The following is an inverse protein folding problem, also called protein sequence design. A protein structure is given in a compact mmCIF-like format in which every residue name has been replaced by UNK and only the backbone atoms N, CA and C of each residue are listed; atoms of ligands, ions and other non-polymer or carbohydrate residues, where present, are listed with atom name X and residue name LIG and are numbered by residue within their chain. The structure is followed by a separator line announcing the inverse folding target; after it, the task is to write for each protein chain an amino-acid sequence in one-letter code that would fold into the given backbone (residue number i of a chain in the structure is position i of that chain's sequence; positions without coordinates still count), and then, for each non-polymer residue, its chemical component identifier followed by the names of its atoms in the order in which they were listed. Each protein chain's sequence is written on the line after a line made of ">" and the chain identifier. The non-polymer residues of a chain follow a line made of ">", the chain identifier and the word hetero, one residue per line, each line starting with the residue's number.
data_IF_595378458987
#
_entry.id   IF_595378458987
#
_cell.length_a   1.000
_cell.length_b   1.000
_cell.length_c   1.000
_cell.angle_alpha   90.00
_cell.angle_beta   90.00
_cell.angle_gamma   90.00
#
_symmetry.space_group_name_H-M   'P 1'
#
loop_
_entity.id
_entity.type
_entity.pdbx_description
1 polymer ?
#
# COMPACT_ATOMS: atom_id res chain seq x y z
N UNK A 1 13.30 -15.43 -5.28
CA UNK A 1 13.04 -14.49 -4.07
C UNK A 1 13.56 -15.50 -3.27
N UNK A 2 14.52 -16.19 -3.32
CA UNK A 2 15.27 -17.30 -2.01
C UNK A 2 16.32 -16.23 -0.93
N UNK A 3 16.85 -15.51 -1.04
CA UNK A 3 18.29 -14.91 -0.50
C UNK A 3 17.68 -13.71 0.23
N UNK A 4 16.31 -13.49 0.80
CA UNK A 4 15.93 -12.75 1.45
C UNK A 4 15.41 -13.33 2.50
N UNK A 5 16.17 -12.50 4.07
CA UNK A 5 15.83 -13.24 5.33
C UNK A 5 14.23 -13.28 5.55
N UNK A 6 13.48 -12.21 4.84
CA UNK A 6 12.01 -11.78 5.35
C UNK A 6 11.62 -11.73 3.90
N UNK A 7 10.34 -12.44 3.42
CA UNK A 7 9.49 -11.87 2.71
C UNK A 7 8.05 -11.58 3.51
N UNK A 8 7.84 -9.53 3.43
CA UNK A 8 6.33 -9.41 3.78
C UNK A 8 5.64 -9.04 2.09
N UNK A 9 4.61 -10.05 2.23
CA UNK A 9 3.53 -9.69 1.14
C UNK A 9 2.20 -8.72 1.89
N UNK A 10 2.02 -7.65 1.50
CA UNK A 10 1.43 -6.54 1.16
C UNK A 10 0.24 -6.94 0.57
N UNK A 11 -0.83 -7.38 1.45
CA UNK A 11 -2.73 -7.71 0.76
C UNK A 11 -3.33 -6.55 1.32
N UNK A 12 -4.29 -6.53 0.59
CA UNK A 12 -5.36 -5.30 0.79
C UNK A 12 -7.04 -5.87 1.07
N UNK A 13 -7.33 -5.82 1.62
CA UNK A 13 -9.26 -5.97 1.85
C UNK A 13 -9.97 -5.15 1.33
N UNK A 14 -10.13 -5.38 0.31
CA UNK A 14 -11.09 -4.31 -0.87
C UNK A 14 -12.61 -4.27 -0.18
N UNK A 15 -13.00 -5.32 0.48
CA UNK A 15 -14.24 -4.65 1.49
C UNK A 15 -14.03 -4.23 3.03
N UNK A 16 -12.89 -4.00 2.99
CA UNK A 16 -12.63 -3.82 4.47
C UNK A 16 -13.38 -2.94 5.10
N UNK A 17 -14.13 -1.85 4.64
CA UNK A 17 -14.94 -0.79 4.72
C UNK A 17 -15.96 -1.11 5.08
N UNK A 18 -16.54 -2.04 4.44
CA UNK A 18 -18.39 -2.65 4.38
C UNK A 18 -18.49 -3.52 5.66
N UNK A 19 -17.15 -4.60 5.97
CA UNK A 19 -17.13 -5.64 7.16
C UNK A 19 -17.47 -5.13 8.82
N UNK A 20 -16.73 -4.77 9.07
CA UNK A 20 -16.22 -4.19 10.28
C UNK A 20 -15.75 -2.99 10.19
N UNK A 21 -16.32 -1.85 9.64
CA UNK A 21 -15.53 -0.33 9.77
C UNK A 21 -15.43 0.64 11.38
N UNK A 22 -16.15 -0.15 12.17
CA UNK A 22 -16.38 0.46 13.53
C UNK A 22 -15.17 -0.31 14.76
N UNK A 23 -14.24 -1.41 14.25
CA UNK A 23 -13.40 -1.98 14.82
C UNK A 23 -12.10 -0.54 14.69
N UNK A 24 -11.94 0.31 13.67
CA UNK A 24 -11.57 1.36 13.27
C UNK A 24 -11.35 2.17 14.35
N UNK A 25 -12.53 2.80 14.78
CA UNK A 25 -13.03 3.83 15.86
C UNK A 25 -13.70 3.61 17.05
N UNK A 26 -13.08 2.33 17.10
CA UNK A 26 -13.64 2.00 18.67
C UNK A 26 -13.45 3.11 19.95
N UNK A 27 -12.16 3.70 19.50
CA UNK A 27 -11.40 4.46 20.46
C UNK A 27 -12.36 6.07 20.95
N UNK A 28 -12.71 5.78 19.68
CA UNK A 28 -13.07 7.76 19.86
C UNK A 28 -15.02 7.70 20.23
N UNK A 29 -15.34 9.18 20.59
CA UNK A 29 -16.41 9.21 21.06
C UNK A 29 -17.83 9.04 20.39
N UNK A 30 -18.90 8.53 21.03
CA UNK A 30 -19.84 8.31 20.29
C UNK A 30 -20.66 8.93 18.97
N UNK A 31 -20.30 10.46 19.29
CA UNK A 31 -20.91 11.11 18.08
C UNK A 31 -19.63 11.42 16.76
N UNK A 32 -18.50 11.32 17.52
CA UNK A 32 -17.58 10.63 15.82
C UNK A 32 -17.88 9.42 14.87
N UNK A 33 -17.85 8.26 15.64
CA UNK A 33 -18.78 7.17 15.40
C UNK A 33 -20.08 7.27 14.52
N UNK A 34 -20.56 8.02 15.23
CA UNK A 34 -22.57 8.16 14.37
C UNK A 34 -22.43 9.14 13.38
N UNK A 35 -21.14 9.87 13.33
CA UNK A 35 -20.68 10.67 11.79
C UNK A 35 -20.31 10.11 11.06
N UNK A 36 -19.29 9.55 11.39
CA UNK A 36 -18.07 8.85 10.83
C UNK A 36 -18.47 7.73 9.52
N UNK A 37 -19.18 6.66 10.47
CA UNK A 37 -19.28 5.16 9.97
C UNK A 37 -20.66 5.33 8.79
N UNK A 38 -21.82 5.47 8.56
CA UNK A 38 -22.74 6.06 7.60
C UNK A 38 -21.92 6.65 6.52
N UNK A 39 -20.65 7.37 6.26
CA UNK A 39 -19.72 8.27 5.62
C UNK A 39 -18.87 7.31 4.69
N UNK A 40 -18.48 6.43 5.82
CA UNK A 40 -17.37 5.69 4.83
C UNK A 40 -18.28 4.48 3.95
N UNK A 41 -19.55 4.49 4.62
CA UNK A 41 -20.14 3.22 3.28
C UNK A 41 -20.74 4.14 2.06
N UNK A 42 -21.18 5.55 2.59
CA UNK A 42 -21.84 6.12 1.26
C UNK A 42 -20.16 6.53 0.28
N UNK A 43 -19.26 6.61 1.12
CA UNK A 43 -18.19 6.73 -0.06
C UNK A 43 -17.36 5.77 -0.69
N UNK A 44 -17.28 4.29 -0.26
CA UNK A 44 -16.93 3.88 -0.75
C UNK A 44 -18.31 2.87 -2.06
N UNK A 45 -19.20 2.70 -1.27
CA UNK A 45 -20.41 1.86 -1.85
C UNK A 45 -20.82 1.94 -3.36
N UNK A 46 -20.79 1.00 -4.11
CA UNK A 46 -20.92 0.82 -5.58
C UNK A 46 -19.49 1.68 -6.50
N UNK A 47 -18.45 1.96 -5.15
CA UNK A 47 -17.26 2.53 -6.18
C UNK A 47 -16.15 1.63 -6.15
N UNK A 48 -16.18 0.26 -6.80
CA UNK A 48 -14.90 -0.53 -6.66
C UNK A 48 -13.60 -0.24 -7.19
N UNK A 49 -13.49 1.27 -8.10
CA UNK A 49 -12.14 1.72 -8.70
C UNK A 49 -12.11 2.68 -7.16
N UNK A 50 -12.52 3.36 -6.53
CA UNK A 50 -12.10 4.22 -5.02
C UNK A 50 -11.81 2.89 -3.88
N UNK A 51 -12.35 2.01 -3.64
CA UNK A 51 -12.24 0.67 -3.31
C UNK A 51 -10.65 -0.11 -3.46
N UNK A 52 -10.25 0.33 -4.84
CA UNK A 52 -9.07 -0.49 -5.08
C UNK A 52 -7.89 0.39 -4.75
N UNK A 53 -8.46 2.31 -5.50
CA UNK A 53 -7.25 2.57 -5.44
C UNK A 53 -6.93 3.22 -3.66
N UNK A 54 -8.22 3.12 -2.53
CA UNK A 54 -7.60 3.47 -1.64
C UNK A 54 -6.69 2.54 -1.04
N UNK A 55 -7.08 0.80 -1.15
CA UNK A 55 -6.23 -0.21 -1.12
C UNK A 55 -4.71 0.09 -1.13
N UNK A 56 -4.33 0.44 -2.32
CA UNK A 56 -3.30 0.74 -3.20
C UNK A 56 -2.39 1.74 -2.25
N UNK A 57 -3.13 2.98 -1.96
CA UNK A 57 -2.31 3.77 -1.21
C UNK A 57 -2.20 3.66 -0.05
N UNK A 58 -3.01 2.97 0.43
CA UNK A 58 -2.59 2.10 2.29
C UNK A 58 -1.70 1.48 2.44
N UNK A 59 -1.40 0.08 1.11
CA UNK A 59 -0.48 -0.78 0.92
C UNK A 59 0.42 0.04 0.82
N UNK A 60 0.27 1.00 -0.41
CA UNK A 60 1.78 2.28 -0.80
C UNK A 60 2.51 2.42 0.36
N UNK A 61 2.12 2.77 1.35
CA UNK A 61 2.44 4.12 2.53
C UNK A 61 2.75 2.96 3.61
N UNK A 62 1.93 1.82 3.44
CA UNK A 62 2.50 0.55 4.29
C UNK A 62 4.35 0.19 4.15
N UNK A 63 4.14 -0.18 2.67
CA UNK A 63 5.23 -0.83 2.13
C UNK A 63 6.35 0.55 2.37
N UNK A 64 6.65 1.49 1.91
CA UNK A 64 7.36 2.49 1.83
C UNK A 64 7.82 2.58 3.54
N UNK A 65 6.90 2.65 4.65
CA UNK A 65 6.95 2.95 6.04
C UNK A 65 8.14 1.37 6.75
N UNK A 66 7.83 0.08 6.32
CA UNK A 66 8.24 -1.10 6.31
C UNK A 66 9.64 -0.74 5.76
N UNK A 67 9.59 -0.19 4.70
CA UNK A 67 11.20 0.27 4.37
C UNK A 67 12.25 0.70 4.84
N UNK A 68 11.36 1.88 5.37
CA UNK A 68 12.04 3.12 6.23
C UNK A 68 12.87 2.09 7.67
N UNK A 69 11.77 1.29 7.80
CA UNK A 69 12.00 0.96 9.25
C UNK A 69 13.16 -0.01 8.97
N UNK A 70 12.85 -1.01 7.81
CA UNK A 70 14.02 -2.33 7.96
C UNK A 70 15.74 -1.48 7.34
N UNK A 71 15.49 -0.05 7.00
CA UNK A 71 16.83 0.58 6.63
C UNK A 71 17.37 1.13 8.29
N UNK A 72 16.33 1.52 8.98
CA UNK A 72 16.69 2.11 10.47
C UNK A 72 17.53 1.15 11.12
N UNK A 73 16.90 0.11 10.91
CA UNK A 73 17.12 -1.34 11.70
C UNK A 73 18.85 -2.14 10.70
N UNK A 74 18.87 -1.23 10.20
CA UNK A 74 20.64 -1.86 9.58
C UNK A 74 20.41 -2.62 8.46
N UNK A 75 18.78 -3.19 7.71
CA UNK A 75 18.68 -4.13 6.54
C UNK A 75 18.51 -2.94 5.56
N UNK A 76 18.13 -3.89 4.30
CA UNK A 76 18.03 -3.60 2.86
C UNK A 76 16.97 -3.52 2.72
N UNK A 77 16.01 -3.21 1.93
CA UNK A 77 14.60 -3.78 1.45
C UNK A 77 14.18 -3.71 -0.08
N UNK A 78 13.40 -4.00 -0.70
CA UNK A 78 12.93 -4.16 -2.02
C UNK A 78 12.03 -4.73 -2.41
N UNK A 79 11.01 -3.34 -2.94
CA UNK A 79 9.61 -3.75 -2.74
C UNK A 79 9.17 -3.97 -4.57
N UNK A 80 8.56 -5.11 -4.62
CA UNK A 80 8.76 -5.71 -5.79
C UNK A 80 7.24 -6.32 -6.22
N UNK A 81 6.72 -6.11 -7.42
CA UNK A 81 5.38 -6.45 -8.37
C UNK A 81 5.79 -7.32 -9.39
N UNK A 82 6.89 -8.40 -9.35
CA UNK A 82 7.68 -8.81 -10.46
C UNK A 82 7.59 -10.39 -10.57
N UNK A 83 6.58 -10.78 -9.98
CA UNK A 83 5.61 -11.80 -9.61
C UNK A 83 4.30 -12.38 -10.46
N UNK A 84 3.86 -13.87 -10.35
CA UNK A 84 2.92 -14.16 -10.71
C UNK A 84 1.80 -13.76 -9.88
N UNK A 85 1.07 -13.14 -9.84
CA UNK A 85 -0.26 -12.50 -8.69
C UNK A 85 -1.00 -13.50 -8.38
N UNK A 86 -1.22 -14.63 -9.38
CA UNK A 86 -2.52 -15.44 -9.39
C UNK A 86 -2.04 -16.86 -8.83
N UNK A 87 -0.79 -17.10 -9.27
CA UNK A 87 -0.18 -18.00 -8.24
C UNK A 87 0.56 -17.82 -7.03
N UNK A 88 0.73 -16.95 -6.49
CA UNK A 88 1.42 -15.81 -4.76
C UNK A 88 0.08 -16.21 -4.10
N UNK A 89 -1.28 -15.72 -5.07
CA UNK A 89 -2.11 -15.64 -3.86
C UNK A 89 -3.22 -16.46 -3.84
N UNK A 90 -2.95 -18.00 -4.79
CA UNK A 90 -3.23 -19.42 -4.54
C UNK A 90 -2.37 -20.28 -3.49
N UNK A 91 -0.93 -19.64 -3.49
CA UNK A 91 0.29 -20.00 -2.73
C UNK A 91 -0.12 -19.63 -1.04
N UNK A 92 -0.30 -18.13 -1.02
CA UNK A 92 -0.79 -17.72 0.44
C UNK A 92 -2.37 -18.10 0.85
N UNK A 93 -3.23 -18.89 -0.21
CA UNK A 93 -4.19 -18.88 0.10
C UNK A 93 -5.43 -17.67 0.32
N UNK A 94 -5.23 -16.34 -0.74
CA UNK A 94 -5.40 -14.99 -0.45
C UNK A 94 -7.17 -15.33 -0.65
N UNK A 95 -8.12 -14.60 0.10
CA UNK A 95 -9.51 -14.89 -0.09
C UNK A 95 -9.65 -13.93 -0.99
N UNK A 96 -11.22 -14.09 -1.37
CA UNK A 96 -10.80 -13.35 -3.18
C UNK A 96 -11.59 -12.30 -2.79
N UNK A 97 -12.19 -11.46 -1.98
CA UNK A 97 -12.14 -9.81 -1.18
C UNK A 97 -11.05 -9.35 -1.44
N UNK A 98 -9.56 -9.71 -1.36
CA UNK A 98 -8.32 -9.83 -1.36
C UNK A 98 -7.53 -9.60 -2.50
N UNK A 99 -6.89 -8.54 -2.45
CA UNK A 99 -5.78 -8.41 -4.13
C UNK A 99 -4.40 -8.14 -2.82
N UNK A 100 -3.38 -8.68 -3.51
CA UNK A 100 -1.79 -8.68 -3.30
C UNK A 100 -1.40 -7.21 -4.02
N UNK A 101 -0.76 -6.29 -3.48
CA UNK A 101 -0.64 -4.69 -3.67
C UNK A 101 1.09 -5.00 -4.63
N UNK A 102 1.50 -5.64 -3.23
CA UNK A 102 3.11 -5.62 -3.42
C UNK A 102 3.82 -6.69 -2.22
N UNK A 103 4.92 -7.06 -2.69
CA UNK A 103 5.65 -7.68 -1.62
C UNK A 103 7.28 -6.90 -1.57
N UNK A 104 7.76 -6.57 -0.17
CA UNK A 104 8.92 -6.15 0.25
C UNK A 104 9.76 -7.39 0.44
N UNK A 105 10.93 -7.84 0.09
CA UNK A 105 11.99 -8.19 0.63
C UNK A 105 13.01 -8.01 1.29
N UNK A 106 13.19 -8.59 2.65
CA UNK A 106 14.26 -7.33 3.49
C UNK A 106 15.02 -8.48 3.84
N UNK A 107 16.53 -8.16 4.10
CA UNK A 107 17.47 -8.76 4.33
C UNK A 107 18.83 -7.89 4.09
N UNK A 108 19.97 -8.35 4.89
CA UNK A 108 21.14 -7.46 4.57
C UNK A 108 21.82 -7.46 3.27
N UNK A 109 22.42 -6.85 2.90
CA UNK A 109 22.71 -6.13 1.42
C UNK A 109 23.84 -7.62 1.32
N UNK A 110 24.17 -7.68 -0.21
CA UNK A 110 25.33 -8.30 -0.30
C UNK A 110 26.39 -7.72 -0.92
N UNK A 111 25.98 -6.34 -1.74
CA UNK A 111 27.12 -5.12 -1.97
C UNK A 111 25.99 -4.08 -2.07
N UNK A 112 26.49 -2.98 -2.64
CA UNK A 112 25.65 -2.16 -2.51
C UNK A 112 24.86 -1.75 -3.68
N UNK A 113 23.69 -0.98 -3.36
CA UNK A 113 22.35 -0.78 -4.67
C UNK A 113 23.27 -0.18 -5.76
N UNK A 114 22.52 -0.48 -6.97
CA UNK A 114 23.08 -0.23 -8.19
C UNK A 114 22.53 1.49 -8.10
N UNK A 115 23.20 2.40 -9.00
CA UNK A 115 23.10 3.65 -9.38
C UNK A 115 21.59 3.36 -10.08
N UNK A 116 20.70 4.49 -9.22
CA UNK A 116 19.12 4.83 -9.73
C UNK A 116 19.27 5.26 -11.30
N UNK A 117 18.33 5.02 -11.91
CA UNK A 117 18.11 6.02 -13.35
C UNK A 117 17.62 7.46 -13.42
N UNK A 118 17.88 7.88 -12.28
CA UNK A 118 17.65 9.39 -12.11
C UNK A 118 16.11 9.44 -11.53
N UNK A 119 15.73 11.13 -11.23
CA UNK A 119 14.60 11.64 -11.09
C UNK A 119 14.14 12.23 -12.19
N UNK A 120 13.10 12.73 -12.66
CA UNK A 120 12.28 13.91 -13.16
C UNK A 120 13.22 15.04 -13.20
N UNK A 121 13.15 16.17 -13.66
CA UNK A 121 13.49 17.51 -12.81
C UNK A 121 12.20 18.25 -12.56
N UNK A 122 12.35 18.93 -11.42
CA UNK A 122 11.26 19.18 -10.22
C UNK A 122 9.38 20.07 -10.93
N UNK A 123 10.80 21.29 -11.99
CA UNK A 123 9.59 21.78 -12.96
C UNK A 123 8.75 20.88 -13.76
N UNK A 124 8.48 19.40 -13.90
CA UNK A 124 7.88 18.28 -14.34
C UNK A 124 7.17 18.16 -13.53
N UNK A 125 7.15 18.00 -12.36
CA UNK A 125 6.65 17.31 -10.92
C UNK A 125 6.10 18.21 -9.86
N UNK A 126 6.19 19.09 -9.84
CA UNK A 126 6.06 20.49 -9.07
C UNK A 126 5.53 21.46 -9.47
N UNK A 127 4.30 22.01 -9.58
CA UNK A 127 3.39 23.25 -9.97
C UNK A 127 3.30 24.09 -8.55
N UNK A 128 2.85 25.53 -8.74
CA UNK A 128 2.33 26.03 -7.71
C UNK A 128 0.80 26.39 -7.96
N UNK A 129 -0.24 25.92 -7.16
CA UNK A 129 -1.53 26.01 -7.20
C UNK A 129 -2.26 25.60 -7.95
N UNK A 130 -1.46 25.23 -9.66
CA UNK A 130 -2.04 24.70 -10.79
C UNK A 130 -1.32 24.07 -11.97
N UNK A 131 -1.74 23.04 -12.53
CA UNK A 131 -1.16 22.19 -13.63
C UNK A 131 -0.79 23.07 -14.40
N UNK A 132 0.15 23.07 -15.44
CA UNK A 132 0.41 23.84 -16.83
C UNK A 132 -0.80 23.81 -17.63
N UNK A 133 -1.06 24.62 -18.39
CA UNK A 133 -1.43 24.83 -19.45
C UNK A 133 -1.63 23.82 -20.63
N UNK A 134 -0.84 23.62 -20.88
CA UNK A 134 0.18 22.99 -22.07
C UNK A 134 0.37 21.17 -21.32
N UNK A 135 0.06 20.34 -20.11
CA UNK A 135 0.61 19.29 -19.75
C UNK A 135 -0.31 18.13 -20.00
#
# INVERSE_FOLDING_TARGET
>A
MTDASLLVMLCADLDAWEKDPQRYWKDTDKAVQDFILPRIAQYYRDDEREQRDEAMRSCGIAAQTIMLAAKAMGYDSCPMIGFDFEKAGKLIRLPADHIIVLCVAIGKGMKAAEPRPGQLPMEQVVFTDTFPENA
#
